data_IF_055170802316
#
_entry.id   IF_055170802316
#
_cell.length_a   1.000
_cell.length_b   1.000
_cell.length_c   1.000
_cell.angle_alpha   90.00
_cell.angle_beta   90.00
_cell.angle_gamma   90.00
#
_symmetry.space_group_name_H-M   'P 1'
#
loop_
_entity.id
_entity.type
_entity.pdbx_description
1 polymer ?
#
# COMPACT_ATOMS: atom_id res chain seq x y z
N UNK A 1 25.23 -6.79 -7.94
CA UNK A 1 23.56 -6.74 -7.83
C UNK A 1 22.38 -7.11 -7.02
N UNK A 2 22.02 -6.74 -6.25
CA UNK A 2 21.06 -7.25 -5.08
C UNK A 2 19.95 -7.86 -5.94
N UNK A 3 20.16 -9.38 -5.93
CA UNK A 3 18.78 -10.17 -6.43
C UNK A 3 17.50 -9.26 -5.86
N UNK A 4 17.00 -8.85 -4.91
CA UNK A 4 16.53 -8.16 -3.56
C UNK A 4 16.91 -6.87 -3.85
N UNK A 5 16.06 -5.96 -5.08
CA UNK A 5 16.18 -4.37 -5.39
C UNK A 5 14.72 -3.79 -5.77
N UNK A 6 14.74 -2.62 -6.22
CA UNK A 6 13.73 -2.24 -6.81
C UNK A 6 13.36 -2.64 -8.09
N UNK A 7 14.68 -2.64 -8.89
CA UNK A 7 15.30 -2.85 -10.27
C UNK A 7 14.61 -3.72 -10.29
N UNK A 8 14.87 -5.25 -9.88
CA UNK A 8 14.14 -6.42 -10.20
C UNK A 8 12.71 -6.57 -10.01
N UNK A 9 12.05 -5.55 -9.22
CA UNK A 9 10.59 -6.14 -9.49
C UNK A 9 10.37 -5.17 -10.17
N UNK A 10 10.65 -3.50 -10.92
CA UNK A 10 9.92 -2.90 -11.75
C UNK A 10 10.02 -3.59 -13.20
N UNK A 11 11.05 -4.40 -13.16
CA UNK A 11 11.70 -4.81 -14.69
C UNK A 11 10.83 -6.20 -14.77
N UNK A 12 9.67 -6.58 -14.26
CA UNK A 12 8.74 -7.59 -14.50
C UNK A 12 7.65 -7.14 -15.33
N UNK A 13 7.76 -8.09 -16.69
CA UNK A 13 6.37 -7.66 -17.42
C UNK A 13 5.52 -8.59 -17.68
N UNK A 14 4.29 -8.25 -18.38
CA UNK A 14 2.90 -8.72 -18.30
C UNK A 14 3.17 -9.85 -19.48
N UNK A 15 3.20 -10.82 -19.56
CA UNK A 15 3.25 -11.85 -20.68
C UNK A 15 4.45 -12.58 -20.77
N UNK A 16 5.40 -12.10 -19.75
CA UNK A 16 6.70 -12.77 -19.20
C UNK A 16 6.10 -14.33 -18.69
N UNK A 17 6.86 -15.52 -19.40
CA UNK A 17 6.22 -17.00 -19.32
C UNK A 17 7.53 -17.59 -18.33
N UNK A 18 8.40 -16.64 -18.13
CA UNK A 18 10.04 -17.30 -17.24
C UNK A 18 10.32 -16.32 -16.10
N UNK A 19 9.57 -15.47 -15.66
CA UNK A 19 9.68 -14.57 -15.14
C UNK A 19 10.22 -15.07 -13.69
N UNK A 20 11.66 -14.58 -13.22
CA UNK A 20 12.42 -14.78 -11.70
C UNK A 20 12.29 -13.63 -10.83
N UNK A 21 12.07 -14.11 -9.30
CA UNK A 21 11.90 -12.92 -8.44
C UNK A 21 12.33 -13.59 -7.45
N UNK A 22 13.08 -12.96 -6.36
CA UNK A 22 13.55 -13.09 -5.17
C UNK A 22 13.18 -11.88 -4.13
N UNK A 23 12.32 -12.96 -3.05
CA UNK A 23 12.06 -11.67 -1.97
C UNK A 23 11.68 -12.42 -0.84
N UNK A 24 11.32 -11.78 0.41
CA UNK A 24 10.53 -11.62 1.53
C UNK A 24 9.65 -11.87 1.28
N UNK A 25 9.03 -13.55 2.26
CA UNK A 25 7.57 -13.91 2.29
C UNK A 25 7.30 -13.11 3.72
N UNK A 26 6.10 -11.89 3.43
CA UNK A 26 5.51 -10.98 3.94
C UNK A 26 4.23 -11.29 4.50
N UNK A 27 3.13 -11.66 3.58
CA UNK A 27 1.58 -12.03 3.59
C UNK A 27 0.78 -13.23 3.36
N UNK A 28 0.89 -14.29 4.05
CA UNK A 28 0.33 -15.42 3.82
C UNK A 28 -1.14 -15.18 3.83
N UNK A 29 -1.87 -15.10 3.08
CA UNK A 29 -3.56 -15.30 2.91
C UNK A 29 -4.08 -16.67 3.68
N UNK A 30 -3.00 -17.79 3.99
CA UNK A 30 -3.79 -18.97 3.25
C UNK A 30 -4.46 -19.52 2.54
N UNK A 31 -4.56 -20.81 2.42
CA UNK A 31 -5.95 -21.17 1.09
C UNK A 31 -7.33 -20.86 1.21
N UNK A 32 -7.43 -20.12 0.32
CA UNK A 32 -8.66 -20.01 -0.18
C UNK A 32 -9.51 -21.19 -0.80
N UNK A 33 -10.79 -21.63 -0.54
CA UNK A 33 -11.66 -22.25 -1.86
C UNK A 33 -12.77 -20.92 -1.91
N UNK A 34 -13.09 -20.88 -3.64
CA UNK A 34 -13.63 -20.22 -4.22
C UNK A 34 -14.92 -20.94 -4.41
N UNK A 35 -16.00 -20.26 -5.07
CA UNK A 35 -17.33 -20.87 -5.85
C UNK A 35 -17.13 -22.03 -7.00
N UNK A 36 -17.70 -22.72 -7.15
CA UNK A 36 -16.76 -24.16 -7.87
C UNK A 36 -15.97 -24.75 -7.68
N UNK A 37 -15.35 -24.71 -6.06
CA UNK A 37 -14.54 -25.82 -5.64
C UNK A 37 -12.95 -25.39 -5.88
N UNK A 38 -12.92 -24.52 -7.06
CA UNK A 38 -11.16 -24.15 -6.63
C UNK A 38 -10.78 -23.59 -5.92
N UNK A 39 -9.10 -23.95 -5.58
CA UNK A 39 -8.76 -22.91 -4.67
C UNK A 39 -7.68 -22.26 -4.89
N UNK A 40 -7.26 -21.18 -4.35
CA UNK A 40 -6.24 -19.89 -4.26
C UNK A 40 -5.20 -20.13 -3.02
N UNK A 41 -4.05 -19.81 -2.87
CA UNK A 41 -2.89 -19.60 -2.16
C UNK A 41 -2.72 -18.30 -3.01
N UNK A 42 -2.30 -17.13 -1.95
CA UNK A 42 -1.94 -16.03 -2.46
C UNK A 42 -1.14 -15.44 -1.18
N UNK A 43 -0.02 -14.83 -1.58
CA UNK A 43 0.93 -14.28 -0.61
C UNK A 43 1.78 -12.60 -1.59
N UNK A 44 2.42 -12.32 -0.74
CA UNK A 44 3.20 -11.38 -1.30
C UNK A 44 4.55 -11.50 -1.08
N UNK A 45 5.55 -11.25 -2.17
CA UNK A 45 7.06 -11.45 -1.74
C UNK A 45 7.53 -9.59 -1.69
N UNK A 46 8.18 -9.10 -1.20
CA UNK A 46 9.06 -7.80 -1.29
C UNK A 46 9.98 -7.75 -1.27
N UNK A 47 10.64 -6.67 -1.25
CA UNK A 47 12.27 -6.54 -1.41
C UNK A 47 12.96 -5.55 -0.05
N UNK A 48 11.65 -5.25 1.21
CA UNK A 48 11.61 -4.37 1.94
C UNK A 48 12.60 -2.86 1.35
N UNK A 49 11.99 -2.64 -0.12
CA UNK A 49 13.01 -1.11 -0.49
C UNK A 49 11.60 -0.69 -0.92
N UNK A 50 10.36 -0.88 -0.56
CA UNK A 50 9.25 -0.27 -0.93
C UNK A 50 8.63 -0.75 -1.99
N UNK A 51 8.90 -2.17 -2.86
CA UNK A 51 8.54 -3.08 -3.85
C UNK A 51 7.70 -4.36 -3.54
N UNK A 52 6.84 -4.79 -3.45
CA UNK A 52 6.06 -5.51 -3.71
C UNK A 52 5.44 -6.07 -4.75
N UNK A 53 5.29 -7.82 -4.77
CA UNK A 53 4.56 -8.56 -6.01
C UNK A 53 3.78 -9.57 -5.52
N UNK A 54 2.56 -9.60 -5.99
CA UNK A 54 1.87 -10.92 -5.30
C UNK A 54 1.49 -11.84 -5.90
N UNK A 55 2.07 -13.29 -5.38
CA UNK A 55 2.04 -14.71 -5.80
C UNK A 55 0.93 -15.15 -5.83
N UNK A 56 0.33 -15.91 -6.88
CA UNK A 56 -1.14 -16.77 -6.84
C UNK A 56 -0.47 -18.33 -7.62
N UNK A 57 -1.14 -19.52 -6.01
CA UNK A 57 -1.16 -20.35 -6.70
C UNK A 57 -2.47 -20.99 -7.01
N UNK A 58 -2.56 -21.94 -7.65
CA UNK A 58 -4.33 -22.71 -7.78
C UNK A 58 -4.32 -24.03 -7.75
N UNK A 59 -5.20 -24.60 -7.36
CA UNK A 59 -5.65 -25.99 -7.13
C UNK A 59 -4.27 -26.86 -6.28
N UNK A 60 -4.08 -27.93 -6.73
CA UNK A 60 -3.15 -28.71 -6.74
C UNK A 60 -1.76 -27.57 -6.36
N UNK A 61 -1.58 -26.56 -6.87
CA UNK A 61 -0.18 -26.07 -6.66
C UNK A 61 -0.46 -25.14 -5.15
N UNK A 62 -1.80 -24.43 -5.41
CA UNK A 62 -2.21 -24.04 -3.66
C UNK A 62 -1.36 -24.97 -2.38
N UNK A 63 -1.77 -25.66 -2.62
CA UNK A 63 -1.91 -27.10 -1.23
C UNK A 63 -0.20 -27.24 -1.64
N UNK A 64 0.58 -27.30 -2.53
CA UNK A 64 1.71 -27.73 -2.34
C UNK A 64 2.72 -26.43 -1.83
N UNK A 65 2.43 -25.32 -2.70
CA UNK A 65 2.88 -23.91 -1.83
C UNK A 65 2.97 -23.58 -0.88
N UNK A 66 1.70 -23.45 -0.33
CA UNK A 66 1.32 -23.46 1.02
C UNK A 66 2.21 -23.74 2.14
N UNK A 67 2.43 -25.35 2.10
CA UNK A 67 3.15 -26.26 2.98
C UNK A 67 4.65 -25.86 2.50
N UNK A 68 5.35 -25.40 1.81
CA UNK A 68 6.46 -24.50 1.25
C UNK A 68 7.35 -23.36 1.88
N UNK A 69 6.06 -22.51 1.89
CA UNK A 69 6.13 -21.16 2.11
C UNK A 69 5.73 -20.83 3.54
N UNK A 70 6.52 -20.22 3.98
CA UNK A 70 6.25 -19.32 5.47
C UNK A 70 7.26 -18.34 5.36
N UNK A 71 6.34 -17.65 6.43
CA UNK A 71 6.60 -15.97 6.60
C UNK A 71 8.20 -16.04 7.17
N UNK A 72 8.76 -14.43 6.95
CA UNK A 72 10.13 -14.38 7.29
C UNK A 72 10.56 -14.72 6.62
N UNK A 73 10.87 -15.13 5.70
CA UNK A 73 11.99 -16.14 4.49
C UNK A 73 12.11 -15.36 3.66
N UNK A 74 13.03 -15.89 2.99
CA UNK A 74 13.78 -15.09 1.51
C UNK A 74 13.31 -16.61 0.48
N UNK A 75 12.84 -16.38 -0.51
CA UNK A 75 12.39 -17.48 -1.41
C UNK A 75 13.01 -16.86 -3.03
N UNK A 76 13.75 -17.57 -3.44
CA UNK A 76 13.80 -17.44 -5.05
C UNK A 76 12.70 -18.06 -6.05
N UNK A 77 11.86 -17.60 -6.73
CA UNK A 77 11.24 -18.28 -7.84
C UNK A 77 11.64 -18.02 -8.78
N UNK A 78 11.36 -19.27 -10.31
CA UNK A 78 11.64 -19.02 -11.62
C UNK A 78 10.13 -19.54 -12.23
N UNK A 79 10.20 -19.21 -13.29
CA UNK A 79 9.46 -19.82 -14.36
C UNK A 79 7.79 -19.51 -14.11
N UNK A 80 7.55 -18.09 -13.30
CA UNK A 80 6.41 -17.64 -13.15
C UNK A 80 6.14 -17.14 -13.98
N UNK A 81 4.64 -17.07 -14.31
CA UNK A 81 3.49 -16.04 -15.45
C UNK A 81 3.19 -14.91 -15.29
N UNK A 82 3.69 -13.87 -15.91
CA UNK A 82 2.84 -12.84 -15.22
C UNK A 82 1.57 -12.41 -16.10
N UNK A 83 1.24 -11.43 -15.34
CA UNK A 83 -0.53 -11.58 -15.56
C UNK A 83 -0.21 -10.33 -14.96
N UNK A 84 -2.11 -8.88 -16.14
CA UNK A 84 -2.13 -7.85 -15.08
C UNK A 84 -2.58 -8.15 -14.39
N UNK A 85 -2.71 -6.95 -13.43
CA UNK A 85 -3.22 -6.88 -11.74
C UNK A 85 -4.38 -7.35 -11.97
N UNK A 86 -5.67 -7.58 -10.88
CA UNK A 86 -6.73 -7.05 -10.93
C UNK A 86 -7.15 -5.68 -10.33
N UNK A 87 -7.15 -5.00 -11.34
CA UNK A 87 -7.91 -3.03 -10.88
C UNK A 87 -9.10 -3.50 -9.40
N UNK A 88 -9.60 -4.41 -9.33
CA UNK A 88 -10.32 -4.25 -7.78
C UNK A 88 -9.59 -4.61 -6.99
N UNK A 89 -8.48 -5.45 -6.73
CA UNK A 89 -7.99 -5.61 -5.84
C UNK A 89 -6.42 -5.13 -5.76
N UNK A 90 -5.79 -3.92 -6.67
CA UNK A 90 -4.35 -3.83 -6.83
C UNK A 90 -5.15 -2.02 -6.29
N UNK A 91 -3.76 -1.87 -5.34
CA UNK A 91 -3.47 -0.02 -4.91
C UNK A 91 -2.12 0.23 -4.46
N UNK A 92 -1.92 0.82 -6.03
CA UNK A 92 -0.31 0.94 -6.11
C UNK A 92 -0.01 2.64 -4.99
N UNK A 93 -0.75 2.51 -4.02
CA UNK A 93 -0.18 2.94 -2.69
C UNK A 93 0.48 1.96 -1.48
N UNK A 94 0.60 0.62 -2.10
CA UNK A 94 1.14 -0.41 -0.82
C UNK A 94 2.39 -0.50 -1.54
N UNK A 95 2.92 0.10 -2.79
CA UNK A 95 3.89 -0.26 -4.08
C UNK A 95 4.03 -1.46 -4.22
N UNK A 96 2.75 -2.37 -4.69
CA UNK A 96 2.51 -3.22 -5.13
C UNK A 96 2.80 -3.03 -7.08
N UNK A 97 3.11 -3.34 -7.26
CA UNK A 97 4.15 -3.84 -9.03
C UNK A 97 2.88 -3.80 -9.79
N UNK A 98 2.29 -3.48 -10.84
CA UNK A 98 1.03 -3.59 -11.67
C UNK A 98 1.03 -5.02 -12.49
N UNK A 99 1.60 -5.84 -12.04
CA UNK A 99 1.57 -7.24 -12.25
C UNK A 99 1.46 -8.51 -10.98
N UNK A 100 0.63 -9.44 -11.51
CA UNK A 100 0.96 -10.81 -10.60
C UNK A 100 1.70 -11.76 -11.07
N UNK A 101 2.28 -12.59 -10.30
CA UNK A 101 3.02 -13.98 -10.34
C UNK A 101 1.80 -14.99 -10.56
N UNK A 102 1.72 -15.66 -11.29
CA UNK A 102 0.97 -16.98 -11.13
C UNK A 102 2.06 -18.11 -11.28
N UNK A 103 2.13 -18.96 -9.83
CA UNK A 103 2.88 -20.58 -9.55
C UNK A 103 2.38 -21.43 -10.77
N UNK A 104 2.87 -21.92 -11.36
CA UNK A 104 2.72 -23.18 -12.14
C UNK A 104 2.83 -24.35 -12.06
N UNK A 105 2.87 -25.42 -12.74
CA UNK A 105 3.71 -26.98 -12.78
C UNK A 105 4.89 -26.78 -12.96
N UNK A 106 5.17 -25.52 -13.80
CA UNK A 106 6.73 -25.50 -13.81
C UNK A 106 7.65 -24.76 -13.25
N UNK A 107 7.13 -24.11 -12.31
CA UNK A 107 7.78 -22.58 -11.32
C UNK A 107 8.43 -23.74 -10.66
N UNK A 108 10.01 -23.04 -10.09
CA UNK A 108 10.38 -24.13 -9.12
C UNK A 108 10.91 -22.87 -8.03
N UNK A 109 10.82 -23.37 -6.61
CA UNK A 109 11.10 -22.90 -5.41
C UNK A 109 12.32 -22.72 -4.65
N UNK A 110 13.17 -22.17 -4.51
CA UNK A 110 14.36 -22.28 -3.50
C UNK A 110 14.08 -21.48 -2.22
N UNK A 111 13.98 -21.49 -0.85
CA UNK A 111 13.91 -20.96 0.27
C UNK A 111 15.70 -20.87 0.38
N UNK A 112 16.22 -19.66 0.23
CA UNK A 112 17.50 -18.87 0.17
C UNK A 112 18.28 -18.30 1.94
N UNK A 113 17.25 -17.91 2.74
CA UNK A 113 17.28 -18.09 4.03
C UNK A 113 16.24 -17.61 4.96
N UNK A 114 16.13 -17.28 6.01
CA UNK A 114 15.47 -16.77 6.55
C UNK A 114 15.54 -14.92 6.44
N UNK A 115 14.57 -14.45 6.60
CA UNK A 115 14.28 -12.93 6.59
C UNK A 115 15.11 -12.58 7.73
N UNK A 116 16.21 -11.53 7.39
CA UNK A 116 16.83 -10.39 8.65
C UNK A 116 15.66 -10.85 9.77
N UNK A 117 15.91 -10.66 11.14
CA UNK A 117 15.29 -10.56 12.12
C UNK A 117 14.51 -8.82 11.95
N UNK A 118 13.34 -8.73 11.50
CA UNK A 118 13.19 -7.06 11.60
C UNK A 118 14.07 -6.23 12.33
N UNK A 119 14.72 -5.90 11.51
CA UNK A 119 15.61 -4.87 12.38
C UNK A 119 15.03 -3.44 13.15
N UNK A 120 15.83 -3.90 14.52
CA UNK A 120 15.17 -3.24 15.53
C UNK A 120 14.70 -1.73 14.86
N UNK A 121 13.20 -1.54 14.80
CA UNK A 121 13.09 -1.09 13.36
C UNK A 121 12.73 0.47 14.36
N UNK A 122 13.86 1.32 13.43
CA UNK A 122 14.16 2.29 13.89
C UNK A 122 12.71 3.17 13.82
N UNK A 123 12.79 3.90 14.94
CA UNK A 123 11.40 4.92 15.09
C UNK A 123 11.63 5.95 14.71
N UNK A 124 10.41 6.09 13.29
CA UNK A 124 9.95 6.68 12.39
C UNK A 124 9.20 7.74 13.14
N UNK A 125 9.69 9.11 12.69
CA UNK A 125 9.25 10.48 13.14
C UNK A 125 7.60 10.52 12.30
N UNK A 126 6.24 10.71 13.07
CA UNK A 126 5.13 10.68 12.23
C UNK A 126 5.20 11.27 11.00
N UNK A 127 6.10 12.88 10.95
CA UNK A 127 5.65 13.57 9.52
C UNK A 127 6.29 12.70 8.53
N UNK A 128 7.34 11.45 8.60
CA UNK A 128 8.26 11.35 7.79
C UNK A 128 7.07 9.81 7.14
N UNK A 129 6.23 9.39 7.81
CA UNK A 129 5.62 8.30 7.06
C UNK A 129 4.54 8.37 5.98
N UNK A 130 4.20 9.81 5.49
CA UNK A 130 3.28 10.20 4.24
C UNK A 130 4.01 9.78 3.46
N UNK A 131 5.78 9.42 3.49
CA UNK A 131 6.66 9.08 2.10
C UNK A 131 7.05 7.87 2.10
N UNK A 132 6.58 6.82 3.02
CA UNK A 132 7.16 5.34 3.47
C UNK A 132 6.12 4.55 2.92
N UNK A 133 6.42 3.39 2.77
CA UNK A 133 5.58 1.99 2.66
C UNK A 133 6.08 0.50 3.26
N UNK A 134 5.13 0.01 3.20
CA UNK A 134 5.51 -1.19 4.37
C UNK A 134 5.11 -1.25 5.63
N UNK A 135 5.94 -1.69 6.68
CA UNK A 135 5.79 -1.40 8.34
C UNK A 135 6.47 -0.84 8.97
N UNK A 136 5.82 0.09 9.64
CA UNK A 136 6.60 1.36 10.68
C UNK A 136 6.50 0.81 12.02
N UNK A 137 7.81 1.32 13.15
CA UNK A 137 7.70 1.83 14.46
C UNK A 137 7.87 3.08 14.60
N UNK A 138 6.69 3.52 15.18
CA UNK A 138 6.22 5.00 15.36
C UNK A 138 6.32 5.44 16.90
N UNK A 139 6.54 6.42 17.36
CA UNK A 139 5.97 6.44 18.82
C UNK A 139 5.25 8.27 18.59
N UNK A 140 4.25 7.96 19.83
CA UNK A 140 3.51 9.45 20.03
C UNK A 140 2.36 8.90 20.58
N UNK A 141 1.42 10.18 21.17
CA UNK A 141 0.19 10.34 22.49
C UNK A 141 -0.63 9.91 21.69
N UNK A 142 -1.96 9.30 22.34
CA UNK A 142 -3.49 8.90 21.48
C UNK A 142 -3.77 10.01 21.55
N UNK A 143 -4.14 10.41 20.44
CA UNK A 143 -5.08 11.76 20.36
C UNK A 143 -6.20 11.67 20.29
N UNK A 144 -7.09 10.40 19.12
CA UNK A 144 -8.62 9.77 19.39
C UNK A 144 -8.66 8.66 19.84
N UNK A 145 -8.85 8.57 20.73
CA UNK A 145 -9.20 7.11 21.07
C UNK A 145 -9.96 5.68 20.36
N UNK A 146 -9.24 4.88 20.17
CA UNK A 146 -9.39 4.12 19.62
C UNK A 146 -10.63 3.29 20.14
N UNK A 147 -11.79 3.61 18.86
CA UNK A 147 -13.19 3.17 19.05
C UNK A 147 -13.53 2.23 18.27
N UNK A 148 -14.10 0.85 18.28
CA UNK A 148 -14.13 0.11 17.49
C UNK A 148 -15.98 -0.37 17.01
N UNK A 149 -16.77 -0.74 16.12
CA UNK A 149 -17.87 -0.96 16.04
C UNK A 149 -17.58 -2.74 15.91
N UNK A 150 -18.60 -3.21 17.28
CA UNK A 150 -18.68 -4.04 17.30
C UNK A 150 -19.18 -5.79 16.09
N UNK A 151 -19.50 -5.14 14.93
CA UNK A 151 -19.56 -6.17 14.52
C UNK A 151 -18.14 -6.91 13.50
N UNK A 152 -17.08 -6.68 13.41
CA UNK A 152 -15.62 -7.20 12.61
C UNK A 152 -14.60 -6.93 14.03
N UNK A 153 -14.59 -6.42 14.97
CA UNK A 153 -13.81 -6.21 15.96
C UNK A 153 -12.56 -5.28 15.49
N UNK A 154 -13.20 -4.05 14.35
CA UNK A 154 -12.16 -3.35 13.97
C UNK A 154 -12.48 -2.36 14.64
N UNK A 155 -11.75 -1.11 14.85
CA UNK A 155 -11.73 0.05 15.23
C UNK A 155 -10.66 1.12 15.10
N UNK A 156 -10.77 2.21 14.91
CA UNK A 156 -9.94 3.95 14.22
C UNK A 156 -9.61 4.99 15.44
N UNK A 157 -8.40 5.06 15.45
CA UNK A 157 -7.97 6.13 16.35
C UNK A 157 -6.86 7.25 15.86
N UNK A 158 -5.99 7.62 16.53
CA UNK A 158 -4.83 8.25 16.12
C UNK A 158 -4.04 8.99 17.01
N UNK A 159 -3.02 9.30 16.77
CA UNK A 159 -1.65 9.55 17.53
C UNK A 159 -0.50 10.60 17.25
N UNK A 160 -0.34 11.31 17.97
CA UNK A 160 0.07 12.89 17.31
C UNK A 160 1.65 13.08 18.18
N UNK A 161 2.35 13.24 17.21
CA UNK A 161 3.98 13.83 18.46
C UNK A 161 3.78 15.20 18.48
N UNK A 162 2.50 16.09 18.70
CA UNK A 162 2.25 17.32 19.01
C UNK A 162 2.65 18.08 17.40
N UNK A 163 3.35 17.66 16.41
CA UNK A 163 3.34 18.24 15.22
C UNK A 163 2.07 18.17 14.32
N UNK A 164 2.04 16.80 14.31
CA UNK A 164 1.42 16.41 12.72
C UNK A 164 0.26 14.84 13.54
N UNK A 165 -0.78 14.52 13.12
CA UNK A 165 -1.38 13.66 13.75
C UNK A 165 -1.94 12.24 12.73
N UNK A 166 -1.84 11.45 13.13
CA UNK A 166 -1.36 9.79 12.09
C UNK A 166 -2.92 8.78 12.97
N UNK A 167 -3.77 8.45 11.72
CA UNK A 167 -4.99 7.35 11.77
C UNK A 167 -3.87 6.42 12.03
N UNK A 168 -4.78 5.73 13.38
CA UNK A 168 -4.46 4.26 13.21
C UNK A 168 -5.89 3.43 13.41
N UNK A 169 -5.62 2.42 12.44
CA UNK A 169 -7.06 1.22 12.38
C UNK A 169 -6.33 -0.13 13.04
N UNK A 170 -7.07 -0.14 14.17
CA UNK A 170 -6.66 -1.49 14.82
C UNK A 170 -7.43 -2.76 14.27
N UNK A 171 -7.03 -3.97 14.14
CA UNK A 171 -7.61 -5.07 14.00
C UNK A 171 -8.05 -5.99 15.49
N UNK A 172 -8.96 -7.01 15.39
CA UNK A 172 -8.79 -7.69 16.24
C UNK A 172 -9.28 -7.54 17.65
N UNK A 173 -9.29 -6.59 17.95
CA UNK A 173 -10.20 -5.89 19.26
C UNK A 173 -11.25 -6.86 20.21
N UNK A 174 -10.36 -7.67 20.96
CA UNK A 174 -10.78 -8.55 21.54
C UNK A 174 -11.35 -7.66 23.08
N UNK A 175 -10.29 -7.04 23.49
CA UNK A 175 -10.36 -5.93 24.81
C UNK A 175 -9.52 -4.56 24.51
N UNK A 176 -10.17 -3.14 24.78
CA UNK A 176 -9.83 -2.47 24.50
C UNK A 176 -8.31 -2.18 26.26
N UNK A 177 -7.16 -2.31 25.55
CA UNK A 177 -6.09 -2.40 26.29
C UNK A 177 -6.18 -0.94 27.57
N UNK A 178 -5.22 -0.77 28.42
CA UNK A 178 -5.03 -0.02 29.00
C UNK A 178 -3.95 1.24 28.66
N UNK A 179 -3.59 1.11 27.15
CA UNK A 179 -2.47 2.11 26.45
C UNK A 179 -4.38 2.98 25.41
N UNK A 180 -5.07 2.41 25.57
CA UNK A 180 -5.90 3.12 25.01
C UNK A 180 -6.82 4.23 25.82
N UNK A 181 -5.83 5.39 26.13
CA UNK A 181 -6.43 6.44 27.11
C UNK A 181 -6.02 7.94 25.89
N UNK A 182 -6.82 9.07 25.73
CA UNK A 182 -6.35 9.98 25.19
C UNK A 182 -5.21 10.80 26.25
N UNK A 183 -3.90 11.19 25.46
CA UNK A 183 -3.06 11.73 26.11
C UNK A 183 -1.90 10.21 26.56
N UNK A 184 -1.83 9.28 26.47
CA UNK A 184 -0.94 8.33 27.06
C UNK A 184 0.15 8.28 26.05
N UNK A 185 1.63 7.86 26.30
CA UNK A 185 2.54 7.72 25.36
C UNK A 185 2.89 6.39 24.98
N UNK A 186 2.66 6.35 23.70
CA UNK A 186 2.82 4.89 22.63
C UNK A 186 3.70 4.65 21.52
N UNK A 187 4.24 3.44 21.69
CA UNK A 187 5.25 3.33 20.34
C UNK A 187 4.10 2.45 19.38
N UNK A 188 3.80 2.54 18.08
CA UNK A 188 2.97 1.73 17.70
C UNK A 188 3.87 0.98 16.35
N UNK A 189 3.18 -0.12 16.45
CA UNK A 189 4.23 -1.05 15.13
C UNK A 189 2.88 -1.24 14.30
N UNK A 190 2.74 -0.73 12.90
CA UNK A 190 2.07 -1.43 12.07
C UNK A 190 2.74 -1.47 10.86
N UNK A 191 1.46 -1.34 9.21
CA UNK A 191 1.34 -1.51 8.35
C UNK A 191 1.45 -0.17 7.91
N UNK A 192 1.82 1.17 7.12
CA UNK A 192 1.48 1.97 6.18
C UNK A 192 0.48 1.20 4.97
N UNK A 193 -0.85 2.23 5.19
CA UNK A 193 -1.48 1.59 4.52
C UNK A 193 -2.16 3.52 4.05
N UNK A 194 -2.53 3.64 2.66
CA UNK A 194 -3.31 4.99 2.20
C UNK A 194 -4.96 5.11 1.64
N UNK A 195 -6.09 5.69 2.46
CA UNK A 195 -7.07 5.92 1.95
C UNK A 195 -7.14 6.31 0.76
N UNK A 196 -7.97 5.64 -0.30
CA UNK A 196 -8.02 5.48 -1.54
C UNK A 196 -8.67 6.60 -2.44
N UNK A 197 -9.74 7.13 -1.57
CA UNK A 197 -10.10 8.17 -1.94
C UNK A 197 -9.12 9.74 -1.34
N UNK A 198 -8.63 9.75 -0.30
CA UNK A 198 -7.86 11.17 0.18
C UNK A 198 -6.28 11.03 -0.49
N UNK A 199 -5.97 9.77 -0.03
CA UNK A 199 -4.56 9.63 -0.36
C UNK A 199 -3.46 9.61 1.43
N UNK A 200 -4.78 9.57 2.15
CA UNK A 200 -3.83 9.96 3.56
C UNK A 200 -3.87 8.78 4.07
N UNK A 201 -2.33 9.11 4.65
CA UNK A 201 -1.44 7.88 5.44
C UNK A 201 -1.99 7.26 7.19
N UNK A 202 -2.32 6.17 7.07
CA UNK A 202 -2.77 5.85 8.22
C UNK A 202 -1.60 4.32 8.55
N UNK A 203 -2.00 4.23 10.41
CA UNK A 203 -1.10 2.41 10.18
C UNK A 203 -2.09 1.66 10.83
N UNK A 204 -1.76 0.50 10.14
CA UNK A 204 -2.99 -0.59 10.20
C UNK A 204 -1.97 -1.11 11.09
N UNK A 205 -2.70 -1.70 12.17
CA UNK A 205 -2.29 -2.18 13.16
C UNK A 205 -2.87 -4.21 13.45
N UNK A 206 -2.69 -5.15 13.75
CA UNK A 206 -3.26 -6.63 13.65
C UNK A 206 -4.33 -7.17 15.15
N UNK A 207 -3.50 -6.46 15.91
CA UNK A 207 -4.47 -6.07 17.32
C UNK A 207 -3.56 -5.06 18.12
N UNK A 208 -4.13 -4.87 19.67
CA UNK A 208 -3.38 -3.99 20.27
C UNK A 208 -2.02 -4.44 21.11
N UNK A 209 -1.82 -5.44 20.66
CA UNK A 209 -0.41 -6.02 21.80
C UNK A 209 0.81 -5.28 20.23
N UNK A 210 0.69 -4.48 19.50
CA UNK A 210 1.46 -4.01 18.05
C UNK A 210 1.27 -2.23 19.04
N UNK A 211 0.81 -2.26 20.47
CA UNK A 211 0.65 -0.52 20.97
C UNK A 211 0.86 -1.11 21.90
N UNK A 212 2.22 -0.20 22.50
CA UNK A 212 2.81 -0.53 23.87
C UNK A 212 3.19 1.45 24.60
N UNK A 213 2.90 0.90 25.46
CA UNK A 213 3.31 2.03 26.51
C UNK A 213 4.40 2.44 26.79
N UNK A 214 4.97 3.25 26.42
CA UNK A 214 6.82 3.88 26.54
C UNK A 214 7.52 4.80 27.13
N UNK A 215 6.44 5.00 28.29
CA UNK A 215 6.92 6.35 29.66
C UNK A 215 5.64 6.60 30.15
N UNK A 216 5.71 6.87 31.63
CA UNK A 216 4.78 7.86 32.42
C UNK A 216 4.24 9.04 32.07
N UNK A 217 5.14 9.54 30.42
CA UNK A 217 4.75 10.76 30.50
C UNK A 217 2.80 10.52 29.31
N UNK A 218 2.10 12.07 29.94
CA UNK A 218 1.02 11.98 28.96
C UNK A 218 1.00 13.23 28.84
N UNK A 219 0.04 13.64 27.90
CA UNK A 219 -0.34 15.15 26.75
C UNK A 219 -1.30 15.63 28.21
N UNK A 220 -1.37 16.80 27.60
CA UNK A 220 -2.15 17.56 28.62
C UNK A 220 -3.62 17.66 27.95
N UNK A 221 -4.82 17.70 28.41
CA UNK A 221 -6.16 18.03 27.79
C UNK A 221 -6.13 18.99 26.63
N UNK A 222 -5.40 20.71 27.17
CA UNK A 222 -5.49 21.19 26.12
C UNK A 222 -4.47 20.77 25.21
N UNK A 223 -3.55 20.02 25.42
CA UNK A 223 -2.67 19.98 24.20
C UNK A 223 -3.28 18.61 23.25
N UNK A 224 -4.24 17.66 23.60
CA UNK A 224 -4.84 16.60 22.85
C UNK A 224 -6.17 17.36 22.21
N UNK A 225 -6.45 18.63 22.94
CA UNK A 225 -7.73 18.93 21.99
C UNK A 225 -7.09 20.19 20.67
N UNK A 226 -6.14 19.99 20.18
CA UNK A 226 -5.16 20.90 19.36
C UNK A 226 -5.75 20.07 18.14
N UNK A 227 -6.21 20.60 17.16
CA UNK A 227 -6.25 20.23 15.89
C UNK A 227 -5.06 19.98 15.16
N UNK A 228 -4.50 18.76 15.04
CA UNK A 228 -3.44 18.34 14.44
C UNK A 228 -3.75 18.78 13.11
N UNK A 229 -2.64 18.64 11.86
CA UNK A 229 -2.55 18.35 10.09
C UNK A 229 -2.15 16.89 9.99
N UNK A 230 -2.37 15.97 9.43
CA UNK A 230 -2.42 14.59 8.81
C UNK A 230 -1.03 15.00 8.05
N UNK A 231 0.27 14.36 8.21
CA UNK A 231 1.43 14.21 7.20
C UNK A 231 1.11 14.00 6.10
N UNK A 232 1.68 15.34 5.66
CA UNK A 232 1.47 15.45 3.75
C UNK A 232 3.25 14.66 2.89
N UNK A 233 3.07 14.03 1.84
CA UNK A 233 4.07 13.73 1.12
C UNK A 233 4.75 14.92 0.83
N UNK A 234 6.51 14.61 0.82
CA UNK A 234 7.07 16.40 0.79
C UNK A 234 6.62 16.47 -1.23
N UNK A 235 6.42 17.17 -1.66
CA UNK A 235 6.05 17.95 -3.08
C UNK A 235 7.70 17.41 -3.40
N UNK A 236 7.52 16.88 -4.49
CA UNK A 236 8.81 16.27 -5.43
C UNK A 236 8.74 18.12 -6.11
N UNK A 237 9.63 18.81 -5.89
CA UNK A 237 10.01 20.59 -6.25
C UNK A 237 10.09 19.97 -7.79
N UNK A 238 10.71 18.86 -8.49
CA UNK A 238 11.25 18.85 -9.50
C UNK A 238 10.25 18.38 -10.84
N UNK A 239 9.08 18.46 -10.38
CA UNK A 239 7.98 18.45 -11.04
C UNK A 239 6.94 19.82 -11.16
N UNK A 240 7.07 20.64 -10.66
CA UNK A 240 6.77 22.28 -10.61
C UNK A 240 6.72 22.17 -12.18
N UNK A 241 5.95 22.62 -13.10
CA UNK A 241 5.99 23.15 -14.27
C UNK A 241 6.78 24.66 -14.51
N UNK A 242 7.27 24.93 -15.04
CA UNK A 242 8.04 26.45 -15.48
C UNK A 242 6.37 27.02 -14.72
N UNK A 243 6.82 28.13 -14.06
CA UNK A 243 5.82 28.99 -14.11
C UNK A 243 5.77 29.57 -14.90
N UNK A 244 5.07 29.71 -16.37
CA UNK A 244 4.71 30.53 -17.15
C UNK A 244 4.80 32.13 -16.76
N UNK A 245 5.83 32.89 -16.95
CA UNK A 245 6.30 34.21 -16.91
C UNK A 245 5.45 34.83 -17.93
N UNK A 246 4.19 35.53 -17.54
CA UNK A 246 3.16 36.19 -17.85
C UNK A 246 3.53 37.22 -18.63
N UNK A 247 3.60 37.01 -19.94
CA UNK A 247 3.50 38.02 -21.22
C UNK A 247 2.14 37.76 -22.04
N UNK A 248 1.19 38.33 -21.59
CA UNK A 248 -0.29 39.13 -21.80
C UNK A 248 -0.42 38.69 -22.86
N UNK A 249 -0.92 37.89 -23.83
CA UNK A 249 -0.84 37.64 -25.21
C UNK A 249 -2.16 38.72 -25.55
N UNK A 250 -2.66 39.75 -25.79
CA UNK A 250 -3.68 40.57 -26.29
C UNK A 250 -4.14 39.57 -27.47
N UNK A 251 -5.73 39.22 -27.23
CA UNK A 251 -6.47 38.64 -28.59
C UNK A 251 -6.51 39.95 -29.27
N UNK A 252 -5.90 40.04 -30.30
CA UNK A 252 -6.28 41.00 -31.76
C UNK A 252 -7.64 40.44 -32.23
N UNK A 253 -8.65 40.32 -32.46
CA UNK A 253 -9.87 40.20 -32.72
C UNK A 253 -9.52 39.58 -34.35
N UNK A 254 -10.26 38.13 -34.87
CA UNK A 254 -10.07 37.46 -36.32
C UNK A 254 -11.66 37.47 -36.26
N UNK A 255 -12.46 37.97 -36.90
CA UNK A 255 -14.06 38.11 -37.36
C UNK A 255 -13.52 36.98 -38.68
N UNK A 256 -13.76 35.79 -38.53
CA UNK A 256 -13.78 34.90 -39.91
C UNK A 256 -14.47 33.39 -40.06
N UNK A 257 -15.00 33.28 -38.50
CA UNK A 257 -16.26 32.03 -39.33
C UNK A 257 -17.45 32.17 -39.41
N UNK A 258 -18.04 33.29 -40.17
CA UNK A 258 -19.43 33.25 -40.75
C UNK A 258 -19.71 32.86 -42.26
N UNK A 259 -18.41 32.21 -42.75
CA UNK A 259 -18.99 31.94 -44.13
C UNK A 259 -18.35 30.23 -44.62
N UNK A 260 -18.83 29.38 -43.64
CA UNK A 260 -19.18 27.87 -43.97
C UNK A 260 -20.84 27.43 -44.28
N UNK A 261 -21.43 27.65 -46.11
CA UNK A 261 -22.62 27.17 -46.16
C UNK A 261 -22.29 25.59 -46.33
N UNK A 262 -23.57 25.11 -45.95
CA UNK A 262 -24.05 23.36 -45.95
C UNK A 262 -23.95 23.13 -47.08
N UNK A 263 -23.19 21.98 -47.46
CA UNK A 263 -23.41 21.22 -49.03
C UNK A 263 -24.15 20.07 -48.38
N UNK A 264 -25.43 20.18 -49.01
CA UNK A 264 -26.20 19.19 -48.80
C UNK A 264 -26.23 18.22 -49.94
N UNK A 265 -25.66 17.03 -49.78
CA UNK A 265 -25.61 16.04 -50.93
C UNK A 265 -26.93 15.32 -51.04
N UNK A 266 -28.16 16.37 -51.84
CA UNK A 266 -29.34 15.48 -52.91
C UNK A 266 -28.91 14.21 -53.08
N UNK A 267 -29.79 13.27 -53.18
CA UNK A 267 -29.96 12.06 -53.46
C UNK A 267 -31.05 12.51 -54.40
N UNK A 268 -31.45 12.61 -55.85
CA UNK A 268 -32.06 12.84 -56.73
C UNK A 268 -32.24 10.95 -57.58
N UNK A 269 -33.47 10.54 -57.75
CA UNK A 269 -33.33 9.40 -58.65
C UNK A 269 -33.56 9.65 -60.02
N UNK A 270 -33.93 8.28 -60.93
CA UNK A 270 -34.13 8.57 -61.87
C UNK A 270 -33.84 9.00 -63.77
N UNK A 271 -32.82 8.13 -63.87
CA UNK A 271 -33.52 7.23 -64.93
C UNK A 271 -32.63 6.40 -65.80
#
# INVERSE_FOLDING_TARGET
MSAISNENFDCICVGDLYAKITGYAESLEGIKTLKKGKSIFRFVINNHQGRQVRLLAWDKDAAKYESLITANCIYSFDCLKCTPVDKNYFDPSEGLVDVELHISSKTTCKRIGDAPAPQAHKIVPLREVANMYGYVLVEGFIHDKITGSGFNGSGSGSITDRQVKVRINVYNIKNPSDVNVPGAHVRVKGKLCRDKDYGLVYIQCQDFTNIVLINDETLSEDKINRNYRSPQPKRDRSQEPDKFNGKKFIMEDCDDLKNMKIASSGDDSMN
#
